data_IF_530059492755
#
_entry.id   IF_530059492755
#
_cell.length_a   1.000
_cell.length_b   1.000
_cell.length_c   1.000
_cell.angle_alpha   90.00
_cell.angle_beta   90.00
_cell.angle_gamma   90.00
#
_symmetry.space_group_name_H-M   'P 1'
#
loop_
_entity.id
_entity.type
_entity.pdbx_description
1 polymer ?
#
# COMPACT_ATOMS: atom_id res chain seq x y z
N UNK A 1 39.64 75.14 22.53
CA UNK A 1 39.40 75.07 20.65
C UNK A 1 40.53 74.40 20.15
N UNK A 2 39.34 73.40 19.18
CA UNK A 2 39.89 73.14 18.30
C UNK A 2 41.34 72.10 18.02
N UNK A 3 40.54 70.89 17.61
CA UNK A 3 41.37 70.05 16.46
C UNK A 3 42.48 69.31 16.83
N UNK A 4 42.39 68.02 16.41
CA UNK A 4 42.97 67.83 15.36
C UNK A 4 43.00 65.96 15.48
N UNK A 5 42.28 65.01 14.73
CA UNK A 5 42.90 63.82 14.29
C UNK A 5 44.24 63.82 12.86
N UNK A 6 44.89 62.83 12.96
CA UNK A 6 44.99 61.76 11.59
C UNK A 6 45.35 60.45 12.21
N UNK A 7 43.63 59.51 11.41
CA UNK A 7 44.10 58.87 10.58
C UNK A 7 45.59 57.84 9.97
N UNK A 8 45.43 57.02 11.04
CA UNK A 8 46.30 55.72 10.32
C UNK A 8 45.88 54.60 9.30
N UNK A 9 46.79 54.87 8.22
CA UNK A 9 46.50 54.17 7.21
C UNK A 9 46.93 52.70 7.46
N UNK A 10 45.95 51.77 6.76
CA UNK A 10 46.21 50.42 6.31
C UNK A 10 47.14 49.37 6.02
N UNK A 11 46.79 48.11 6.28
CA UNK A 11 47.57 47.02 6.18
C UNK A 11 48.65 46.14 6.58
N UNK A 12 48.74 44.80 6.84
CA UNK A 12 48.54 43.97 6.22
C UNK A 12 48.44 42.68 7.35
N UNK A 13 47.66 41.48 6.83
CA UNK A 13 47.81 40.20 7.44
C UNK A 13 48.88 39.29 7.14
N UNK A 14 49.35 38.59 8.44
CA UNK A 14 49.80 37.49 8.18
C UNK A 14 49.62 36.00 9.59
N UNK A 15 48.47 35.68 9.39
CA UNK A 15 48.56 33.96 10.00
C UNK A 15 49.34 33.58 11.42
N UNK A 16 48.94 33.48 12.36
CA UNK A 16 49.11 32.55 13.13
C UNK A 16 47.46 32.09 13.77
N UNK A 17 47.67 30.60 13.31
CA UNK A 17 46.62 29.54 13.35
C UNK A 17 45.94 29.25 14.96
N UNK A 18 44.86 29.67 15.69
CA UNK A 18 44.80 29.26 17.04
C UNK A 18 43.59 28.53 16.39
N UNK A 19 43.87 27.22 16.98
CA UNK A 19 43.43 25.84 17.33
C UNK A 19 41.91 26.13 17.45
N UNK A 20 41.07 25.35 16.48
CA UNK A 20 40.05 24.34 17.02
C UNK A 20 38.77 25.37 17.38
N UNK A 21 37.72 25.81 16.66
CA UNK A 21 36.40 25.71 16.93
C UNK A 21 36.14 24.41 17.71
N UNK A 22 35.57 25.03 19.65
CA UNK A 22 34.65 24.13 19.88
C UNK A 22 33.35 24.34 18.93
N UNK A 23 32.88 22.64 18.17
CA UNK A 23 32.04 22.91 17.80
C UNK A 23 31.08 22.23 19.07
N UNK A 24 30.01 23.15 19.20
CA UNK A 24 29.24 22.16 20.50
C UNK A 24 28.67 21.18 19.76
N UNK A 25 29.15 19.99 20.18
CA UNK A 25 28.68 18.73 20.04
C UNK A 25 27.41 18.40 21.20
N UNK A 26 26.14 19.10 20.56
CA UNK A 26 24.68 18.72 20.34
C UNK A 26 24.76 17.30 21.14
N UNK A 27 23.94 17.28 22.42
CA UNK A 27 24.61 15.89 23.10
C UNK A 27 23.30 15.28 21.87
N UNK A 28 24.33 13.58 20.76
CA UNK A 28 23.52 13.10 20.24
C UNK A 28 22.42 12.13 21.15
N UNK A 29 21.46 13.09 21.61
CA UNK A 29 19.85 12.28 21.91
C UNK A 29 19.76 11.26 21.09
N UNK A 30 20.14 9.66 21.54
CA UNK A 30 19.59 8.85 21.06
C UNK A 30 18.18 8.78 21.74
N UNK A 31 17.37 9.53 21.22
CA UNK A 31 15.99 9.69 21.29
C UNK A 31 15.89 7.79 20.95
N UNK A 32 15.69 7.32 22.07
CA UNK A 32 14.87 6.07 22.12
C UNK A 32 13.38 5.94 21.76
N UNK A 33 13.15 5.63 20.34
CA UNK A 33 11.87 5.88 20.10
C UNK A 33 10.81 5.37 21.22
N UNK A 34 9.84 5.89 21.90
CA UNK A 34 9.19 5.27 23.00
C UNK A 34 8.72 4.41 23.05
N UNK A 35 8.63 3.34 23.90
CA UNK A 35 8.32 1.91 23.59
C UNK A 35 7.19 1.14 23.42
N UNK A 36 6.44 1.88 23.89
CA UNK A 36 4.99 1.93 23.89
C UNK A 36 3.83 2.76 22.75
N UNK A 37 3.98 2.95 21.39
CA UNK A 37 3.34 3.04 20.69
C UNK A 37 2.05 1.68 20.21
N UNK A 38 1.45 1.96 20.34
CA UNK A 38 0.36 0.85 20.13
C UNK A 38 0.23 0.37 18.86
N UNK A 39 0.36 -0.87 18.65
CA UNK A 39 0.39 -1.67 17.59
C UNK A 39 -0.76 -1.05 16.39
N UNK A 40 -0.32 -0.93 14.96
CA UNK A 40 -1.15 -0.54 14.01
C UNK A 40 -0.70 -1.71 13.41
N UNK A 41 -1.95 -2.41 13.03
CA UNK A 41 -2.22 -3.51 12.57
C UNK A 41 -3.11 -3.39 10.71
N UNK A 42 -3.57 -2.28 10.81
CA UNK A 42 -3.82 -1.79 9.96
C UNK A 42 -5.32 -2.26 9.14
N UNK A 43 -5.72 -1.75 8.09
CA UNK A 43 -7.08 -1.67 7.34
C UNK A 43 -7.11 -2.56 5.88
N UNK A 44 -6.91 -4.04 5.79
CA UNK A 44 -7.42 -4.17 4.66
C UNK A 44 -8.59 -4.31 3.74
N UNK A 45 -7.76 -3.39 2.21
CA UNK A 45 -9.25 -3.25 1.39
C UNK A 45 -8.67 -3.53 0.09
N UNK A 46 -9.64 -3.95 -0.72
CA UNK A 46 -10.19 -4.15 -2.21
C UNK A 46 -9.47 -2.91 -2.75
N UNK A 47 -8.63 -2.87 -3.61
CA UNK A 47 -7.91 -1.49 -4.17
C UNK A 47 -9.36 -1.05 -5.34
N UNK A 48 -10.19 -1.62 -5.76
CA UNK A 48 -10.84 -1.38 -6.78
C UNK A 48 -12.64 -1.43 -6.38
N UNK A 49 -13.59 -1.01 -7.21
CA UNK A 49 -14.83 -1.40 -6.57
C UNK A 49 -15.42 -2.38 -7.37
N UNK A 50 -14.83 -2.21 -8.66
CA UNK A 50 -15.45 -3.00 -9.69
C UNK A 50 -13.97 -3.43 -10.39
N UNK A 51 -14.20 -4.41 -11.38
CA UNK A 51 -13.14 -4.90 -12.31
C UNK A 51 -13.63 -5.31 -13.47
N UNK A 52 -13.76 -4.69 -14.84
CA UNK A 52 -13.74 -5.89 -16.20
C UNK A 52 -12.65 -6.44 -16.88
N UNK A 53 -13.41 -7.40 -17.12
CA UNK A 53 -12.52 -8.47 -17.74
C UNK A 53 -13.28 -8.89 -18.89
N UNK A 54 -12.75 -9.26 -20.44
CA UNK A 54 -13.36 -10.35 -21.14
C UNK A 54 -12.86 -11.61 -20.99
N UNK A 55 -13.95 -12.33 -21.81
CA UNK A 55 -14.09 -13.77 -21.26
C UNK A 55 -12.04 -14.32 -21.82
N UNK A 56 -12.02 -14.10 -23.06
CA UNK A 56 -10.72 -14.44 -23.36
C UNK A 56 -9.62 -14.14 -22.63
N UNK A 57 -9.23 -13.25 -21.62
CA UNK A 57 -8.48 -12.84 -20.82
C UNK A 57 -7.87 -13.96 -20.10
N UNK A 58 -8.78 -15.62 -20.52
CA UNK A 58 -7.98 -16.02 -19.26
C UNK A 58 -7.91 -16.25 -17.71
N UNK A 59 -7.63 -14.80 -17.04
CA UNK A 59 -8.24 -14.56 -15.41
C UNK A 59 -8.13 -12.78 -15.18
N UNK A 60 -8.70 -13.02 -14.11
CA UNK A 60 -9.13 -11.83 -13.89
C UNK A 60 -8.00 -11.02 -12.28
N UNK A 61 -7.05 -10.40 -12.00
CA UNK A 61 -6.05 -10.23 -10.77
C UNK A 61 -6.60 -9.28 -10.10
N UNK A 62 -6.90 -9.89 -8.67
CA UNK A 62 -7.42 -8.97 -7.59
C UNK A 62 -6.42 -8.97 -6.42
N UNK A 63 -6.50 -7.29 -6.70
CA UNK A 63 -5.48 -6.52 -5.58
C UNK A 63 -6.04 -6.44 -3.90
N UNK A 64 -5.49 -6.38 -3.20
CA UNK A 64 -5.89 -6.18 -1.46
C UNK A 64 -4.43 -5.32 -1.01
N UNK A 65 -4.96 -3.82 -0.55
CA UNK A 65 -4.16 -3.08 0.11
C UNK A 65 -4.18 -3.56 1.73
N UNK A 66 -3.20 -3.09 2.19
CA UNK A 66 -3.29 -3.06 3.93
C UNK A 66 -2.59 -1.41 4.07
N UNK A 67 -3.81 -0.69 4.36
CA UNK A 67 -3.13 0.48 5.07
C UNK A 67 -3.55 1.02 6.20
N UNK A 68 -2.68 2.36 6.95
CA UNK A 68 -3.00 2.44 7.62
C UNK A 68 -2.18 2.31 9.34
N UNK A 69 -1.39 1.06 8.60
CA UNK A 69 -0.67 0.12 9.87
C UNK A 69 -0.22 -0.60 8.79
N UNK A 70 0.70 -1.12 9.43
CA UNK A 70 1.59 -2.57 8.67
C UNK A 70 2.23 -3.48 9.85
N UNK A 71 2.06 -3.05 11.27
CA UNK A 71 2.43 -3.87 11.75
C UNK A 71 1.68 -5.65 12.56
N UNK A 72 2.72 -6.48 12.80
CA UNK A 72 2.67 -7.60 13.45
C UNK A 72 2.00 -8.09 11.22
N UNK A 73 1.91 -9.49 11.54
CA UNK A 73 1.27 -10.70 10.86
C UNK A 73 -0.34 -10.48 11.33
N UNK A 74 -1.05 -10.48 9.79
CA UNK A 74 -2.48 -9.94 9.75
C UNK A 74 -2.92 -11.24 8.50
N UNK A 75 -4.44 -11.81 8.90
CA UNK A 75 -4.85 -12.52 7.45
C UNK A 75 -6.10 -11.99 7.42
N UNK A 76 -6.32 -12.28 5.85
CA UNK A 76 -7.78 -12.27 5.82
C UNK A 76 -8.33 -13.49 4.54
N UNK A 77 -9.50 -13.98 4.72
CA UNK A 77 -10.11 -14.75 3.83
C UNK A 77 -10.69 -14.17 3.07
N UNK A 78 -10.63 -14.85 1.17
CA UNK A 78 -11.22 -14.30 0.22
C UNK A 78 -12.10 -15.55 -0.49
N UNK A 79 -13.53 -15.26 -0.87
CA UNK A 79 -14.35 -16.07 -1.99
C UNK A 79 -14.68 -15.20 -2.98
N UNK A 80 -14.80 -15.55 -4.21
CA UNK A 80 -16.38 -15.18 -5.17
C UNK A 80 -17.33 -15.78 -4.88
N UNK A 81 -18.55 -15.01 -5.20
CA UNK A 81 -19.78 -16.00 -5.44
C UNK A 81 -20.10 -15.02 -6.93
N UNK A 82 -21.10 -16.24 -7.48
CA UNK A 82 -22.18 -15.89 -8.94
C UNK A 82 -22.99 -14.83 -8.20
N UNK A 83 -23.02 -13.92 -9.41
CA UNK A 83 -24.34 -12.79 -9.85
C UNK A 83 -25.05 -12.76 -10.73
N UNK A 84 -24.78 -12.93 -11.40
CA UNK A 84 -25.14 -12.84 -13.25
C UNK A 84 -24.90 -13.48 -13.81
N UNK A 85 -23.17 -14.10 -13.96
CA UNK A 85 -22.46 -14.91 -14.08
C UNK A 85 -22.18 -16.04 -13.05
N UNK A 86 -22.21 -17.67 -13.39
CA UNK A 86 -22.45 -18.28 -13.06
C UNK A 86 -20.99 -19.74 -13.01
N UNK A 87 -20.46 -19.65 -11.65
CA UNK A 87 -19.34 -20.60 -11.34
C UNK A 87 -19.33 -22.31 -12.16
N UNK A 88 -18.03 -22.03 -12.86
CA UNK A 88 -18.02 -23.07 -13.96
C UNK A 88 -18.28 -23.12 -15.21
N UNK A 89 -19.28 -21.68 -15.54
CA UNK A 89 -19.38 -21.90 -17.01
C UNK A 89 -18.86 -20.30 -17.21
N UNK A 90 -18.90 -19.22 -16.67
CA UNK A 90 -18.19 -18.12 -16.83
C UNK A 90 -17.03 -17.94 -16.24
N UNK A 91 -16.41 -17.99 -14.80
CA UNK A 91 -15.35 -18.10 -14.13
C UNK A 91 -15.43 -19.41 -13.30
N UNK A 92 -14.28 -19.77 -12.91
CA UNK A 92 -13.75 -20.60 -11.63
C UNK A 92 -14.31 -19.94 -10.27
N UNK A 93 -14.58 -20.94 -9.55
CA UNK A 93 -14.82 -20.46 -8.09
C UNK A 93 -13.41 -21.10 -6.91
N UNK A 94 -12.95 -19.76 -6.65
CA UNK A 94 -11.13 -19.34 -5.53
C UNK A 94 -12.18 -19.08 -4.49
N UNK A 95 -11.37 -19.66 -3.48
CA UNK A 95 -10.89 -19.36 -2.06
C UNK A 95 -9.85 -19.38 -1.40
N UNK A 96 -9.93 -18.91 -0.13
CA UNK A 96 -8.03 -18.83 0.43
C UNK A 96 -7.72 -18.13 0.92
N UNK A 97 -6.94 -18.12 1.99
CA UNK A 97 -6.29 -16.54 2.91
C UNK A 97 -5.21 -16.10 2.26
N UNK A 98 -5.31 -14.57 2.39
CA UNK A 98 -4.19 -13.82 2.09
C UNK A 98 -3.17 -13.59 3.30
N UNK A 99 -2.03 -13.79 3.45
CA UNK A 99 -1.48 -13.86 4.69
C UNK A 99 -0.38 -12.42 4.43
N UNK A 100 -0.63 -11.46 5.12
CA UNK A 100 0.55 -10.22 5.05
C UNK A 100 1.18 -10.38 6.11
N UNK A 101 2.66 -10.43 6.29
CA UNK A 101 3.83 -9.96 7.56
C UNK A 101 3.64 -8.81 7.61
N UNK A 102 4.63 -9.66 8.86
CA UNK A 102 5.23 -7.20 9.21
C UNK A 102 5.97 -6.73 8.48
N UNK A 103 5.33 -5.51 8.12
CA UNK A 103 5.63 -4.92 6.99
C UNK A 103 5.24 -4.64 5.44
N UNK A 104 4.29 -5.85 5.68
CA UNK A 104 3.89 -6.21 4.26
C UNK A 104 2.44 -5.60 3.77
N UNK A 105 2.19 -4.90 2.69
CA UNK A 105 1.24 -3.82 2.39
C UNK A 105 0.49 -4.33 1.14
N UNK A 106 0.82 -5.44 0.28
CA UNK A 106 -0.04 -5.71 -0.93
C UNK A 106 0.26 -7.49 -0.70
N UNK A 107 -1.17 -7.74 -1.60
CA UNK A 107 -1.19 -9.10 -1.98
C UNK A 107 -2.19 -8.90 -2.90
N UNK A 108 -2.32 -10.18 -3.61
CA UNK A 108 -2.92 -10.34 -5.04
C UNK A 108 -3.39 -11.97 -5.29
N UNK A 109 -4.41 -12.33 -5.56
CA UNK A 109 -4.85 -13.66 -6.00
C UNK A 109 -5.46 -13.13 -6.87
N UNK A 110 -5.74 -14.55 -8.36
CA UNK A 110 -6.13 -14.77 -9.46
C UNK A 110 -7.75 -15.59 -9.40
N UNK A 111 -8.46 -14.80 -10.16
CA UNK A 111 -9.87 -15.72 -10.48
C UNK A 111 -9.68 -16.41 -11.85
N UNK A 112 -9.86 -17.57 -12.09
CA UNK A 112 -9.47 -17.66 -13.75
C UNK A 112 -11.18 -17.86 -14.21
N UNK A 113 -11.14 -16.97 -15.57
CA UNK A 113 -12.31 -16.76 -16.05
C UNK A 113 -11.97 -17.83 -17.42
N UNK A 114 -13.46 -18.27 -17.53
CA UNK A 114 -13.88 -19.32 -18.10
C UNK A 114 -14.18 -18.90 -19.78
N UNK A 115 -13.37 -19.21 -20.66
CA UNK A 115 -13.90 -18.95 -22.44
C UNK A 115 -14.21 -19.55 -22.97
N UNK A 116 -15.44 -19.50 -23.60
CA UNK A 116 -16.53 -20.38 -24.53
C UNK A 116 -16.94 -19.63 -26.10
N UNK A 117 -17.47 -20.47 -26.66
CA UNK A 117 -17.79 -19.72 -27.94
C UNK A 117 -19.46 -19.35 -28.11
N UNK A 118 -19.98 -19.08 -27.21
CA UNK A 118 -21.58 -18.68 -26.97
C UNK A 118 -21.65 -17.41 -26.76
N UNK A 119 -22.18 -16.70 -27.75
CA UNK A 119 -22.50 -15.33 -27.77
C UNK A 119 -23.45 -15.19 -26.28
N UNK A 120 -23.09 -14.31 -25.59
CA UNK A 120 -23.87 -14.14 -23.83
C UNK A 120 -24.17 -12.42 -23.83
N UNK A 121 -24.80 -12.23 -22.50
CA UNK A 121 -25.07 -10.50 -22.05
C UNK A 121 -23.98 -10.47 -21.46
N UNK A 122 -23.79 -9.05 -20.81
CA UNK A 122 -22.71 -8.74 -19.99
C UNK A 122 -23.37 -9.41 -18.72
N UNK A 123 -22.38 -10.18 -18.13
CA UNK A 123 -22.41 -10.74 -16.65
C UNK A 123 -21.64 -10.22 -15.67
N UNK A 124 -22.01 -10.51 -14.10
CA UNK A 124 -20.98 -10.34 -13.30
C UNK A 124 -21.24 -11.33 -12.71
N UNK A 125 -19.79 -11.35 -11.13
CA UNK A 125 -19.61 -11.96 -10.18
C UNK A 125 -19.05 -10.99 -9.21
N UNK A 126 -19.44 -11.93 -7.91
CA UNK A 126 -18.77 -10.62 -6.94
C UNK A 126 -17.90 -11.43 -6.12
N UNK A 127 -16.85 -10.65 -5.36
CA UNK A 127 -15.16 -10.91 -4.78
C UNK A 127 -15.70 -10.37 -3.22
N UNK A 128 -15.30 -11.17 -2.36
CA UNK A 128 -15.45 -10.81 -0.59
C UNK A 128 -14.44 -10.71 -0.36
N UNK A 129 -13.83 -9.75 0.89
CA UNK A 129 -12.88 -9.81 1.89
C UNK A 129 -13.58 -10.64 3.06
N UNK A 130 -13.37 -11.14 4.22
CA UNK A 130 -14.12 -12.02 5.55
C UNK A 130 -13.35 -12.50 6.41
N UNK A 131 -13.19 -11.74 7.20
CA UNK A 131 -12.58 -12.33 8.63
C UNK A 131 -11.33 -12.31 8.94
N UNK A 132 -10.82 -10.70 8.89
CA UNK A 132 -9.50 -10.19 9.43
C UNK A 132 -9.12 -10.90 10.32
N UNK A 133 -7.92 -11.37 10.80
CA UNK A 133 -6.77 -11.41 12.26
C UNK A 133 -5.99 -10.46 12.63
N UNK A 134 -5.56 -10.75 13.50
CA UNK A 134 -3.92 -10.27 13.83
C UNK A 134 -4.32 -8.84 14.38
N UNK A 135 -5.69 -8.16 14.87
CA UNK A 135 -6.53 -7.16 14.69
C UNK A 135 -6.50 -5.88 13.66
N UNK A 136 -6.00 -6.22 12.28
CA UNK A 136 -6.72 -5.87 11.62
C UNK A 136 -7.99 -5.75 11.28
N UNK A 137 -8.47 -4.33 10.47
CA UNK A 137 -10.03 -3.92 10.48
C UNK A 137 -10.14 -4.16 8.05
N UNK A 138 -11.57 -4.53 8.48
CA UNK A 138 -11.86 -4.34 6.69
C UNK A 138 -11.97 -2.91 6.40
N UNK A 139 -11.46 -2.74 4.62
CA UNK A 139 -12.25 -1.71 4.33
C UNK A 139 -13.13 -1.94 3.50
N UNK A 140 -12.96 -1.45 2.06
CA UNK A 140 -13.58 -2.11 0.68
C UNK A 140 -13.31 -3.58 0.89
N UNK A 141 -14.53 -4.67 1.07
CA UNK A 141 -14.52 -5.86 1.30
C UNK A 141 -15.07 -6.68 0.11
N UNK A 142 -16.22 -5.64 -0.89
CA UNK A 142 -16.65 -6.21 -1.70
C UNK A 142 -16.21 -5.12 -3.02
N UNK A 143 -16.27 -6.30 -4.09
CA UNK A 143 -15.65 -6.05 -5.45
C UNK A 143 -16.42 -6.56 -6.60
N UNK A 144 -17.01 -5.83 -7.21
CA UNK A 144 -17.99 -6.71 -8.61
C UNK A 144 -16.60 -6.84 -9.88
N UNK A 145 -16.90 -7.96 -10.31
CA UNK A 145 -15.93 -8.20 -11.49
C UNK A 145 -17.26 -8.40 -12.65
N UNK A 146 -17.11 -7.76 -13.83
CA UNK A 146 -17.64 -7.53 -15.21
C UNK A 146 -17.12 -8.50 -15.74
N UNK A 147 -17.98 -8.96 -16.47
CA UNK A 147 -17.30 -10.02 -17.48
C UNK A 147 -17.59 -9.38 -18.94
N UNK A 148 -17.07 -9.38 -20.08
CA UNK A 148 -17.04 -9.13 -21.28
C UNK A 148 -17.09 -9.97 -22.49
N UNK A 149 -17.96 -10.69 -22.64
CA UNK A 149 -18.24 -11.37 -23.96
C UNK A 149 -17.30 -10.98 -25.00
N UNK A 150 -16.86 -12.02 -25.55
CA UNK A 150 -16.14 -11.67 -27.46
C UNK A 150 -16.39 -12.24 -28.31
N UNK A 151 -17.76 -12.67 -27.95
CA UNK A 151 -17.93 -13.74 -29.52
C UNK A 151 -18.95 -13.03 -30.23
N UNK A 152 -19.31 -13.44 -31.18
CA UNK A 152 -20.09 -13.04 -32.20
C UNK A 152 -21.68 -13.44 -32.17
#
# INVERSE_FOLDING_TARGET
MLRSTPSFKKLSFLFLAFCMIFLLAAPLQASAKPRDEPKKPGKLTLTELSYDVSENKGSVTITVDRIGGKDGVVTVNYCNCSFTAKAGEDFNHVSGTLVFGDGETRKTFTVPIVDDSKKEFLEAFNVYLKEPTGGATLGLFISFVTIWDNDK
#
